data_IF_230366425503
#
_entry.id   IF_230366425503
#
_cell.length_a   1.000
_cell.length_b   1.000
_cell.length_c   1.000
_cell.angle_alpha   90.00
_cell.angle_beta   90.00
_cell.angle_gamma   90.00
#
_symmetry.space_group_name_H-M   'P 1'
#
loop_
_entity.id
_entity.type
_entity.pdbx_description
1 polymer ?
#
# COMPACT_ATOMS: atom_id res chain seq x y z
N UNK A 1 -22.89 -8.40 -15.90
CA UNK A 1 -21.64 -8.22 -16.72
C UNK A 1 -20.56 -7.73 -15.94
N UNK A 2 -19.74 -8.12 -16.18
CA UNK A 2 -17.95 -8.02 -15.04
C UNK A 2 -18.24 -6.47 -14.60
N UNK A 3 -17.75 -6.67 -13.42
CA UNK A 3 -17.82 -5.52 -12.82
C UNK A 3 -16.59 -4.52 -13.04
N UNK A 4 -16.07 -2.78 -12.94
CA UNK A 4 -14.89 -2.76 -13.10
C UNK A 4 -13.49 -3.11 -12.89
N UNK A 5 -13.87 -3.11 -11.64
CA UNK A 5 -12.69 -4.36 -11.10
C UNK A 5 -12.28 -5.28 -12.00
N UNK A 6 -13.38 -6.35 -12.14
CA UNK A 6 -12.94 -7.57 -12.90
C UNK A 6 -12.59 -7.16 -14.19
N UNK A 7 -12.88 -6.45 -15.07
CA UNK A 7 -12.66 -5.99 -16.35
C UNK A 7 -10.81 -5.79 -16.40
N UNK A 8 -10.69 -4.67 -15.36
CA UNK A 8 -9.00 -3.84 -14.72
C UNK A 8 -8.22 -5.65 -14.65
N UNK A 9 -8.76 -5.89 -13.63
CA UNK A 9 -8.46 -6.94 -13.39
C UNK A 9 -7.63 -8.23 -14.27
N UNK A 10 -8.51 -8.41 -15.05
CA UNK A 10 -8.21 -9.24 -16.49
C UNK A 10 -7.68 -10.57 -16.03
N UNK A 11 -8.48 -11.28 -15.12
CA UNK A 11 -7.81 -12.40 -14.43
C UNK A 11 -6.79 -12.57 -13.48
N UNK A 12 -6.18 -11.54 -13.32
CA UNK A 12 -4.59 -11.45 -12.18
C UNK A 12 -5.60 -11.50 -10.76
N UNK A 13 -4.56 -12.02 -10.06
CA UNK A 13 -5.05 -11.97 -8.37
C UNK A 13 -5.16 -10.51 -8.06
N UNK A 14 -5.83 -9.66 -7.81
CA UNK A 14 -5.65 -8.42 -6.55
C UNK A 14 -5.43 -8.76 -5.73
N UNK A 15 -4.29 -8.42 -5.52
CA UNK A 15 -3.75 -8.32 -3.91
C UNK A 15 -3.74 -7.43 -3.10
N UNK A 16 -3.93 -6.39 -3.59
CA UNK A 16 -4.46 -4.71 -2.88
C UNK A 16 -5.18 -3.91 -3.51
N UNK A 17 -6.28 -3.13 -3.10
CA UNK A 17 -6.76 -1.78 -3.21
C UNK A 17 -6.37 -1.00 -2.10
N UNK A 18 -6.05 0.28 -2.66
CA UNK A 18 -5.84 1.40 -2.00
C UNK A 18 -6.01 2.72 -2.85
N UNK A 19 -6.51 3.54 -2.09
CA UNK A 19 -6.56 5.01 -2.47
C UNK A 19 -5.73 5.98 -1.50
N UNK A 20 -5.06 6.34 -2.54
CA UNK A 20 -3.97 7.54 -2.37
C UNK A 20 -4.44 8.39 -2.57
N UNK A 21 -5.32 8.95 -2.82
CA UNK A 21 -5.54 10.85 -3.03
C UNK A 21 -6.95 10.38 -2.72
N UNK A 22 -7.46 11.41 -1.94
CA UNK A 22 -8.97 12.49 -1.50
C UNK A 22 -9.64 13.01 -2.40
N UNK A 23 -9.94 12.63 -3.70
CA UNK A 23 -10.26 13.93 -4.97
C UNK A 23 -11.49 13.03 -5.54
N UNK A 24 -12.66 13.84 -5.75
CA UNK A 24 -13.64 13.87 -6.04
C UNK A 24 -13.85 13.52 -7.44
N UNK A 25 -12.56 14.14 -8.58
CA UNK A 25 -12.46 13.98 -9.46
C UNK A 25 -12.59 12.59 -10.42
N UNK A 26 -13.26 12.76 -11.63
CA UNK A 26 -13.85 11.68 -12.49
C UNK A 26 -12.48 11.11 -13.13
N UNK A 27 -11.90 10.13 -12.97
CA UNK A 27 -10.74 9.57 -13.82
C UNK A 27 -11.14 9.22 -15.19
N UNK A 28 -9.82 9.52 -16.01
CA UNK A 28 -9.99 9.85 -17.41
C UNK A 28 -8.78 9.22 -17.51
N UNK A 29 -8.11 8.72 -17.06
CA UNK A 29 -6.47 8.49 -17.44
C UNK A 29 -6.12 6.92 -16.31
N UNK A 30 -5.37 6.01 -16.70
CA UNK A 30 -4.76 4.67 -16.03
C UNK A 30 -3.66 4.99 -16.17
N UNK A 31 -2.80 5.04 -15.65
CA UNK A 31 -1.18 5.02 -15.11
C UNK A 31 -1.00 3.59 -14.61
N UNK A 32 0.14 3.56 -15.42
CA UNK A 32 0.42 1.60 -14.99
C UNK A 32 1.98 1.49 -14.10
N UNK A 33 2.27 0.61 -13.41
CA UNK A 33 3.66 -0.08 -12.75
C UNK A 33 4.55 -0.43 -14.05
N UNK A 34 5.75 -0.37 -13.34
CA UNK A 34 6.62 -1.39 -14.31
C UNK A 34 5.95 -2.78 -14.30
N UNK A 35 6.10 -4.01 -15.11
CA UNK A 35 5.96 -5.32 -15.02
C UNK A 35 7.10 -5.89 -14.21
N UNK A 36 7.11 -6.86 -13.14
CA UNK A 36 7.47 -7.83 -13.23
C UNK A 36 9.10 -8.05 -14.31
N UNK A 37 8.26 -8.44 -15.50
CA UNK A 37 9.06 -9.11 -16.56
C UNK A 37 8.81 -7.75 -17.56
N UNK A 38 9.66 -7.98 -19.14
CA UNK A 38 9.25 -7.49 -20.29
C UNK A 38 8.39 -8.50 -20.97
N UNK A 39 7.45 -7.74 -21.36
CA UNK A 39 6.25 -8.43 -21.77
C UNK A 39 4.99 -9.12 -20.73
N UNK A 40 5.39 -9.05 -19.52
CA UNK A 40 3.97 -9.06 -18.42
C UNK A 40 3.61 -7.84 -18.20
N UNK A 41 1.99 -8.32 -17.86
CA UNK A 41 1.40 -7.02 -17.43
C UNK A 41 1.77 -5.71 -16.10
N UNK A 42 1.35 -5.08 -16.32
CA UNK A 42 1.79 -3.71 -15.17
C UNK A 42 1.85 -4.79 -13.43
N UNK A 43 2.54 -4.45 -12.92
CA UNK A 43 2.06 -5.10 -11.56
C UNK A 43 1.32 -4.20 -10.95
N UNK A 44 0.95 -2.82 -11.31
CA UNK A 44 0.18 -2.00 -10.35
C UNK A 44 -0.74 -1.06 -11.52
N UNK A 45 -2.08 -0.35 -11.26
CA UNK A 45 -2.31 0.72 -11.91
C UNK A 45 -2.75 1.06 -10.94
N UNK A 46 -2.74 2.69 -11.62
CA UNK A 46 -3.26 3.70 -10.98
C UNK A 46 -4.42 4.83 -11.37
N UNK A 47 -5.69 4.53 -11.13
CA UNK A 47 -6.70 5.60 -11.37
C UNK A 47 -6.72 7.02 -10.83
N UNK A 48 -6.38 7.95 -12.40
CA UNK A 48 -6.15 9.17 -11.94
C UNK A 48 -7.02 10.30 -12.76
N UNK A 49 -7.35 11.24 -12.43
CA UNK A 49 -8.00 12.29 -12.97
C UNK A 49 -6.93 13.31 -13.86
N UNK A 50 -7.03 14.01 -14.87
CA UNK A 50 -5.91 14.68 -15.47
C UNK A 50 -5.00 15.21 -14.88
N UNK A 51 -5.03 16.22 -13.81
CA UNK A 51 -4.82 17.02 -13.13
C UNK A 51 -3.88 16.48 -12.60
N UNK A 52 -4.17 14.85 -11.76
CA UNK A 52 -3.10 14.50 -10.73
C UNK A 52 -2.37 13.41 -11.77
N UNK A 53 -2.43 13.12 -13.05
CA UNK A 53 -2.12 12.07 -14.02
C UNK A 53 -0.42 13.19 -14.24
N UNK A 54 -0.86 14.50 -14.83
CA UNK A 54 0.69 15.25 -15.23
C UNK A 54 1.06 15.95 -14.15
N UNK A 55 0.87 15.89 -12.91
CA UNK A 55 1.50 16.58 -12.25
C UNK A 55 2.60 15.49 -11.38
N UNK A 56 2.20 13.79 -11.70
CA UNK A 56 3.32 12.89 -12.09
C UNK A 56 4.28 12.85 -12.75
N UNK A 57 6.06 12.81 -12.19
CA UNK A 57 6.70 12.88 -13.24
C UNK A 57 6.81 11.80 -13.92
N UNK A 58 7.02 12.10 -14.98
CA UNK A 58 7.18 10.95 -16.71
C UNK A 58 7.66 9.35 -16.10
N UNK A 59 6.83 8.50 -15.84
CA UNK A 59 7.82 7.04 -15.36
C UNK A 59 6.56 6.30 -16.16
N UNK A 60 6.55 4.83 -16.05
CA UNK A 60 6.13 4.33 -16.94
C UNK A 60 4.72 4.24 -17.39
N UNK A 61 4.19 3.69 -18.84
CA UNK A 61 2.82 3.75 -19.11
C UNK A 61 1.86 4.68 -18.90
N UNK A 62 1.58 4.74 -19.59
CA UNK A 62 0.01 5.78 -19.71
C UNK A 62 -0.86 4.95 -20.87
N UNK A 63 -1.44 4.50 -20.18
CA UNK A 63 -3.14 3.76 -21.56
C UNK A 63 -4.39 5.06 -20.99
N UNK A 64 -4.16 5.40 -22.59
CA UNK A 64 -5.49 5.98 -22.45
C UNK A 64 -6.61 5.05 -22.68
N UNK A 65 -7.44 4.91 -21.88
CA UNK A 65 -8.96 4.37 -22.12
C UNK A 65 -9.39 4.30 -20.79
N UNK A 66 -10.15 4.69 -19.87
CA UNK A 66 -10.62 4.02 -19.15
C UNK A 66 -12.64 4.51 -18.79
N UNK A 67 -12.95 3.85 -20.19
CA UNK A 67 -14.66 4.09 -20.38
C UNK A 67 -14.77 3.05 -19.84
N UNK A 68 -15.87 3.88 -18.73
CA UNK A 68 -16.97 2.72 -17.75
C UNK A 68 -16.42 2.56 -16.44
N UNK A 69 -15.34 3.17 -16.25
CA UNK A 69 -14.51 2.25 -14.73
C UNK A 69 -15.16 4.25 -13.66
N UNK A 70 -15.74 3.20 -12.68
CA UNK A 70 -16.49 3.70 -11.69
C UNK A 70 -15.62 4.29 -10.36
N UNK A 71 -13.95 3.66 -10.21
CA UNK A 71 -13.63 4.00 -9.44
C UNK A 71 -12.75 5.56 -9.07
N UNK A 72 -12.67 6.28 -7.78
CA UNK A 72 -12.45 7.71 -7.36
C UNK A 72 -11.02 7.74 -8.00
N UNK A 73 -10.79 8.45 -8.24
CA UNK A 73 -9.23 9.31 -8.62
C UNK A 73 -8.49 8.90 -7.42
N UNK A 74 -6.96 8.49 -7.54
CA UNK A 74 -6.88 8.00 -6.77
C UNK A 74 -6.47 6.25 -6.03
N UNK A 75 -7.50 5.81 -6.56
CA UNK A 75 -7.40 4.19 -6.31
C UNK A 75 -6.11 3.72 -6.93
N UNK A 76 -5.94 2.81 -6.28
CA UNK A 76 -4.29 2.01 -7.06
C UNK A 76 -4.91 0.47 -6.96
N UNK A 77 -4.61 -0.05 -7.84
CA UNK A 77 -4.87 -1.85 -7.68
C UNK A 77 -3.82 -2.22 -8.17
N UNK A 78 -3.50 -3.21 -7.09
CA UNK A 78 -2.14 -3.93 -6.97
C UNK A 78 -1.80 -4.99 -7.06
N UNK A 79 -1.28 -5.99 -8.30
CA UNK A 79 -1.28 -6.96 -8.56
C UNK A 79 0.23 -7.75 -7.64
N UNK A 80 1.23 -7.51 -6.93
CA UNK A 80 1.90 -7.57 -6.88
C UNK A 80 1.92 -8.87 -5.75
N UNK A 81 2.90 -9.56 -5.58
CA UNK A 81 2.72 -10.57 -3.70
C UNK A 81 2.69 -9.72 -3.36
N UNK A 82 2.09 -10.50 -1.65
CA UNK A 82 1.53 -9.83 -0.49
C UNK A 82 3.15 -9.30 0.41
N UNK A 83 4.11 -10.52 0.17
CA UNK A 83 5.76 -10.19 -0.11
C UNK A 83 6.35 -9.01 -0.66
N UNK A 84 5.87 -9.04 -1.60
CA UNK A 84 6.24 -7.84 -2.59
C UNK A 84 5.70 -6.31 -1.99
N UNK A 85 4.46 -6.59 -1.13
CA UNK A 85 3.70 -4.83 -0.85
C UNK A 85 4.13 -5.45 0.36
N UNK A 86 4.87 -5.76 1.48
CA UNK A 86 4.94 -5.75 2.54
C UNK A 86 6.48 -4.96 2.66
N UNK A 87 7.42 -5.83 1.35
CA UNK A 87 8.73 -4.91 1.41
C UNK A 87 8.24 -3.63 0.74
N UNK A 88 7.64 -3.11 -0.09
CA UNK A 88 7.47 -1.32 -0.26
C UNK A 88 7.18 -0.95 0.90
N UNK A 89 6.50 -1.18 2.25
CA UNK A 89 5.74 -0.55 3.02
C UNK A 89 7.25 -0.92 3.98
N UNK A 90 7.96 -1.82 3.59
CA UNK A 90 9.46 -1.56 4.29
C UNK A 90 10.30 -0.39 4.02
N UNK A 91 10.57 -0.63 3.09
CA UNK A 91 11.16 0.54 1.83
C UNK A 91 10.59 1.81 2.49
N UNK A 92 9.36 2.10 2.05
CA UNK A 92 8.65 3.64 2.54
C UNK A 92 8.77 3.80 3.89
N UNK A 93 8.44 3.34 4.30
CA UNK A 93 8.02 4.31 5.83
C UNK A 93 8.34 3.46 7.35
N UNK A 94 7.94 2.18 7.14
CA UNK A 94 8.74 0.73 8.18
C UNK A 94 9.61 0.55 8.73
N UNK A 95 10.84 0.63 7.97
CA UNK A 95 11.72 0.61 8.26
C UNK A 95 12.50 2.12 9.20
N UNK A 96 12.28 2.93 8.34
CA UNK A 96 12.52 4.37 8.74
C UNK A 96 11.85 4.27 10.23
N UNK A 97 10.82 4.76 10.46
CA UNK A 97 9.92 4.39 11.61
C UNK A 97 10.57 3.81 12.50
N UNK A 98 10.66 2.50 12.26
CA UNK A 98 10.76 0.91 13.51
C UNK A 98 12.67 0.70 13.76
N UNK A 99 13.29 1.17 12.83
CA UNK A 99 14.78 0.78 12.46
C UNK A 99 14.51 -1.06 12.31
N UNK A 100 13.34 -1.33 12.24
CA UNK A 100 13.75 -3.16 11.74
C UNK A 100 13.77 -3.16 10.13
N UNK A 101 14.80 -3.43 9.72
CA UNK A 101 15.55 -4.20 8.25
C UNK A 101 14.71 -5.68 8.22
N UNK A 102 13.91 -6.04 7.29
CA UNK A 102 13.21 -7.27 6.72
C UNK A 102 14.33 -8.01 6.43
N UNK A 103 15.45 -7.90 6.47
CA UNK A 103 17.23 -8.65 5.75
C UNK A 103 17.39 -9.27 6.93
N UNK A 104 17.39 -8.63 8.46
CA UNK A 104 17.87 -8.82 9.71
C UNK A 104 17.03 -10.32 10.16
N UNK A 105 15.68 -10.02 9.45
CA UNK A 105 14.69 -11.43 9.83
C UNK A 105 14.54 -12.51 8.78
N UNK A 106 15.51 -12.51 7.67
CA UNK A 106 15.29 -13.25 6.70
C UNK A 106 14.58 -13.11 5.33
N UNK A 107 13.33 -12.09 6.12
CA UNK A 107 12.40 -11.87 5.17
C UNK A 107 11.46 -12.62 6.01
N UNK A 108 11.43 -13.24 7.25
CA UNK A 108 10.00 -13.59 7.56
C UNK A 108 9.64 -12.39 8.14
N UNK A 109 7.98 -12.30 7.41
CA UNK A 109 7.10 -11.25 7.55
C UNK A 109 6.63 -10.98 8.70
N UNK A 110 6.13 -12.15 9.32
CA UNK A 110 5.37 -12.61 10.72
C UNK A 110 6.50 -11.73 11.80
N UNK A 111 7.75 -12.34 11.52
CA UNK A 111 8.96 -12.04 12.68
C UNK A 111 9.40 -10.63 12.41
N UNK A 112 9.34 -9.71 11.60
CA UNK A 112 9.05 -8.68 11.17
C UNK A 112 8.37 -7.59 11.80
N UNK A 113 7.01 -7.79 11.08
CA UNK A 113 6.16 -7.15 11.57
C UNK A 113 5.59 -7.25 13.19
N UNK A 114 6.10 -8.03 13.90
CA UNK A 114 6.02 -8.41 14.89
C UNK A 114 6.73 -7.49 15.65
N UNK A 115 8.11 -7.97 15.65
CA UNK A 115 9.13 -6.56 15.52
C UNK A 115 9.03 -5.41 15.77
N UNK A 116 8.29 -5.30 14.71
CA UNK A 116 8.27 -3.99 14.58
C UNK A 116 6.75 -2.84 15.09
N UNK A 117 6.14 -3.96 15.64
CA UNK A 117 4.77 -3.59 16.58
C UNK A 117 5.66 -3.45 18.20
N UNK A 118 5.99 -4.12 18.00
CA UNK A 118 7.15 -3.93 19.58
C UNK A 118 7.42 -2.81 19.73
N UNK A 119 8.30 -2.56 18.94
CA UNK A 119 9.15 -1.23 18.40
C UNK A 119 8.14 0.00 19.09
N UNK A 120 7.06 -0.17 18.07
CA UNK A 120 5.95 1.38 18.20
C UNK A 120 5.48 1.71 19.17
N UNK A 121 5.00 0.06 20.55
CA UNK A 121 4.17 0.25 21.20
C UNK A 121 5.34 0.73 22.66
N UNK A 122 6.59 0.49 22.47
CA UNK A 122 8.18 0.65 23.47
C UNK A 122 7.90 1.91 23.42
N UNK A 123 8.01 2.78 21.88
CA UNK A 123 8.09 4.44 21.50
C UNK A 123 6.48 4.90 22.53
N UNK A 124 5.36 4.32 22.35
CA UNK A 124 4.26 4.99 23.05
C UNK A 124 4.68 5.54 24.21
N UNK A 125 5.28 3.89 25.24
CA UNK A 125 5.18 3.78 26.57
C UNK A 125 6.23 4.92 27.01
N UNK A 126 7.20 5.14 26.25
CA UNK A 126 8.19 6.18 26.57
C UNK A 126 7.21 8.05 26.30
N UNK A 127 6.89 8.23 25.56
CA UNK A 127 6.14 9.30 25.13
C UNK A 127 4.33 9.65 26.10
N UNK A 128 4.76 9.98 27.52
CA UNK A 128 3.61 10.25 28.27
C UNK A 128 2.75 11.58 28.05
N UNK A 129 3.48 12.69 27.44
CA UNK A 129 3.68 14.11 27.25
C UNK A 129 2.49 14.43 25.99
N UNK A 130 0.94 14.40 25.88
CA UNK A 130 -0.24 14.06 25.14
C UNK A 130 0.17 13.40 24.03
N UNK A 131 -0.63 12.47 24.04
CA UNK A 131 0.05 11.66 22.97
C UNK A 131 -0.52 11.77 21.57
N UNK A 132 0.82 11.98 20.24
CA UNK A 132 0.45 11.65 19.01
C UNK A 132 -0.88 11.04 18.55
N UNK A 133 -1.63 11.22 18.37
CA UNK A 133 -2.66 10.53 17.79
C UNK A 133 -2.59 9.69 16.22
N UNK A 134 -1.22 9.94 15.90
CA UNK A 134 -0.89 9.59 14.98
C UNK A 134 -0.54 8.66 15.05
N UNK A 135 0.57 8.49 15.93
CA UNK A 135 1.37 7.36 16.25
C UNK A 135 0.77 6.62 17.17
N UNK A 136 -0.17 6.84 17.64
CA UNK A 136 -1.13 5.80 18.77
C UNK A 136 -2.16 4.75 17.35
N UNK A 137 -2.32 5.87 16.37
CA UNK A 137 -3.44 4.97 15.21
C UNK A 137 -2.24 4.32 14.24
N UNK A 138 -1.11 4.71 13.99
CA UNK A 138 -0.33 4.09 13.56
C UNK A 138 0.29 2.23 13.98
N UNK A 139 0.31 2.47 15.81
CA UNK A 139 0.45 1.67 16.00
C UNK A 139 -0.32 0.34 16.03
N UNK A 140 -1.92 1.02 16.68
CA UNK A 140 -2.98 0.04 16.06
C UNK A 140 -3.12 -0.43 14.96
N UNK A 141 -3.15 0.14 14.23
CA UNK A 141 -2.98 -0.87 13.01
C UNK A 141 -1.49 -1.57 12.25
N UNK A 142 -0.57 -1.15 12.85
CA UNK A 142 0.35 -2.22 12.58
C UNK A 142 0.59 -3.65 13.90
N UNK A 143 -0.03 -3.29 15.15
CA UNK A 143 -0.79 -4.42 15.29
C UNK A 143 -1.51 -5.39 14.72
N UNK A 144 -2.48 -4.86 14.15
CA UNK A 144 -4.03 -5.63 13.42
C UNK A 144 -2.50 -6.65 12.02
N UNK A 145 -1.94 -5.56 11.72
CA UNK A 145 -0.76 -6.32 10.50
C UNK A 145 -0.26 -7.42 11.00
N UNK A 146 0.24 -6.88 12.42
CA UNK A 146 1.54 -8.23 13.21
C UNK A 146 0.24 -9.50 12.98
N UNK A 147 -0.72 -9.39 13.90
CA UNK A 147 -1.99 -10.30 13.99
C UNK A 147 -2.41 -11.07 12.70
N UNK A 148 -2.33 -10.55 11.72
CA UNK A 148 -2.78 -11.37 10.61
C UNK A 148 -1.58 -12.20 9.56
N UNK A 149 -0.56 -11.63 9.65
CA UNK A 149 0.58 -12.07 9.51
C UNK A 149 0.73 -13.26 10.72
N UNK A 150 0.81 -13.28 11.66
CA UNK A 150 1.04 -14.53 12.44
C UNK A 150 0.20 -15.53 12.26
N UNK A 151 -1.28 -15.43 11.72
CA UNK A 151 -2.48 -16.42 11.11
C UNK A 151 -2.13 -17.04 9.93
N UNK A 152 -0.99 -15.99 9.24
CA UNK A 152 0.05 -16.59 8.00
C UNK A 152 -1.19 -15.91 6.65
N UNK A 153 -1.43 -15.10 6.87
CA UNK A 153 -2.41 -14.12 5.83
C UNK A 153 -1.59 -12.80 5.78
N UNK A 154 -0.71 -13.21 5.05
CA UNK A 154 0.26 -11.58 4.28
C UNK A 154 -0.38 -11.02 3.53
N UNK A 155 -1.84 -11.34 2.97
CA UNK A 155 -2.79 -10.52 2.20
C UNK A 155 -3.42 -9.32 2.69
N UNK A 156 -4.09 -10.06 3.80
CA UNK A 156 -5.01 -9.29 5.00
C UNK A 156 -3.93 -8.31 5.95
N UNK A 157 -2.59 -8.73 5.95
CA UNK A 157 -1.72 -7.84 6.61
C UNK A 157 -1.25 -6.67 6.06
N UNK A 158 -1.30 -6.57 4.86
CA UNK A 158 -1.29 -5.42 4.09
C UNK A 158 -2.10 -4.02 3.68
N UNK A 159 -3.68 -4.61 4.05
CA UNK A 159 -4.97 -3.86 4.50
C UNK A 159 -4.14 -2.62 5.40
N UNK A 160 -4.06 -3.15 6.88
CA UNK A 160 -3.52 -1.70 7.48
C UNK A 160 -2.91 -1.37 7.47
N UNK A 161 -1.97 -2.12 6.65
CA UNK A 161 -0.27 -1.49 6.71
C UNK A 161 -0.70 -0.18 5.63
N UNK A 162 -1.52 -0.64 4.33
CA UNK A 162 -1.60 0.74 3.52
C UNK A 162 -2.25 1.77 4.15
N UNK A 163 -3.05 2.21 4.93
CA UNK A 163 -3.52 2.79 6.29
C UNK A 163 -2.56 3.62 6.88
N UNK A 164 -1.33 2.81 7.37
CA UNK A 164 -0.34 3.56 8.17
C UNK A 164 0.43 4.10 7.01
N UNK A 165 0.76 3.66 6.24
CA UNK A 165 1.71 4.58 4.85
C UNK A 165 1.22 5.94 4.84
N UNK A 166 -0.33 6.10 4.85
CA UNK A 166 -0.93 7.59 4.82
C UNK A 166 -0.63 8.50 5.91
N UNK A 167 -0.28 7.99 6.95
CA UNK A 167 -0.42 8.51 8.38
C UNK A 167 1.58 8.72 8.59
N UNK A 168 1.91 7.90 7.89
CA UNK A 168 3.24 7.79 8.05
C UNK A 168 4.25 8.73 7.22
N UNK A 169 3.52 9.16 6.19
CA UNK A 169 3.63 10.52 5.53
C UNK A 169 3.21 11.77 6.00
N UNK A 170 2.51 11.82 7.29
CA UNK A 170 2.40 13.05 8.06
C UNK A 170 3.27 13.28 9.16
N UNK A 171 4.27 12.26 9.51
CA UNK A 171 5.16 12.55 10.55
C UNK A 171 6.63 13.18 10.03
#
# INVERSE_FOLDING_TARGET
MPSDIEQLTAGRQLTGLRRVLDCPATVTTLRQGPAAAPGDPADWLALLCPAHSEALPEGPGTAAGTDGLCLPCGSVLDYRSAEQLLQSHADLWLTRLTGVDPKTYARVWPDVLNQADRVMRARLGEDTADGDETLHSLAMMLEMASRNAAEGNLCQATVPLAYCETLAQRL
#
